data_IF_626943739083
#
_entry.id   IF_626943739083
#
_cell.length_a   1.000
_cell.length_b   1.000
_cell.length_c   1.000
_cell.angle_alpha   90.00
_cell.angle_beta   90.00
_cell.angle_gamma   90.00
#
_symmetry.space_group_name_H-M   'P 1'
#
loop_
_entity.id
_entity.type
_entity.pdbx_description
1 polymer ?
#
# COMPACT_ATOMS: atom_id res chain seq x y z
N UNK A 1 20.69 -55.43 -9.35
CA UNK A 1 20.94 -57.10 -9.74
C UNK A 1 22.36 -57.26 -8.97
N UNK A 2 22.55 -58.20 -8.32
CA UNK A 2 23.38 -58.48 -7.37
C UNK A 2 24.34 -60.25 -7.87
N UNK A 3 23.70 -60.51 -8.92
CA UNK A 3 24.07 -61.76 -9.82
C UNK A 3 24.77 -61.26 -11.29
N UNK A 4 25.67 -61.23 -11.42
CA UNK A 4 26.43 -61.25 -12.78
C UNK A 4 26.91 -63.05 -13.76
N UNK A 5 26.71 -63.46 -14.40
CA UNK A 5 26.47 -64.21 -15.36
C UNK A 5 28.13 -64.25 -16.21
N UNK A 6 28.99 -64.92 -15.75
CA UNK A 6 29.72 -65.14 -16.25
C UNK A 6 30.27 -65.25 -18.10
N UNK A 7 31.07 -64.34 -18.43
CA UNK A 7 30.61 -64.24 -20.22
C UNK A 7 30.90 -65.48 -20.77
N UNK A 8 31.62 -66.54 -19.78
CA UNK A 8 32.57 -67.84 -20.89
C UNK A 8 32.17 -68.84 -19.85
N UNK A 9 32.50 -69.84 -20.10
CA UNK A 9 32.61 -71.50 -19.72
C UNK A 9 34.21 -71.66 -18.94
N UNK A 10 35.21 -70.67 -18.92
CA UNK A 10 36.21 -70.03 -18.73
C UNK A 10 36.39 -69.49 -16.87
N UNK A 11 37.75 -70.04 -16.34
CA UNK A 11 37.82 -69.65 -14.76
C UNK A 11 38.05 -68.24 -14.44
N UNK A 12 38.41 -67.63 -15.64
CA UNK A 12 39.15 -65.80 -15.84
C UNK A 12 36.98 -65.36 -15.73
N UNK A 13 36.46 -65.63 -16.60
CA UNK A 13 34.74 -65.40 -16.57
C UNK A 13 34.12 -65.47 -15.11
N UNK A 14 34.40 -66.53 -14.87
CA UNK A 14 33.79 -67.27 -13.49
C UNK A 14 34.45 -66.16 -12.35
N UNK A 15 35.61 -66.20 -12.20
CA UNK A 15 36.04 -65.41 -11.16
C UNK A 15 35.79 -63.72 -11.33
N UNK A 16 35.78 -63.20 -12.44
CA UNK A 16 35.16 -61.93 -12.68
C UNK A 16 33.43 -61.63 -11.89
N UNK A 17 32.80 -63.00 -12.41
CA UNK A 17 31.58 -62.23 -12.35
C UNK A 17 31.60 -62.80 -10.45
N UNK A 18 32.13 -63.90 -10.31
CA UNK A 18 32.28 -63.68 -8.63
C UNK A 18 32.89 -62.36 -8.01
N UNK A 19 34.19 -61.70 -8.85
CA UNK A 19 33.83 -60.53 -7.81
C UNK A 19 33.36 -59.42 -7.91
N UNK A 20 32.48 -59.46 -8.98
CA UNK A 20 31.33 -58.19 -9.47
C UNK A 20 30.06 -58.77 -8.34
N UNK A 21 29.96 -59.55 -8.47
CA UNK A 21 28.65 -60.31 -7.65
C UNK A 21 29.31 -60.03 -5.87
N UNK A 22 30.42 -60.02 -5.30
CA UNK A 22 30.62 -59.99 -4.60
C UNK A 22 30.26 -58.28 -3.59
N UNK A 23 31.35 -57.49 -4.74
CA UNK A 23 31.31 -56.03 -4.62
C UNK A 23 30.01 -55.61 -4.90
N UNK A 24 28.77 -56.18 -5.69
CA UNK A 24 27.33 -55.56 -5.46
C UNK A 24 26.72 -55.56 -4.55
N UNK A 25 27.46 -57.09 -4.01
CA UNK A 25 26.22 -57.29 -2.37
C UNK A 25 26.92 -56.43 -0.93
N UNK A 26 28.34 -56.38 -1.07
CA UNK A 26 29.07 -55.01 -0.39
C UNK A 26 28.60 -53.92 -0.52
N UNK A 27 28.96 -53.21 -1.74
CA UNK A 27 27.98 -52.07 -1.78
C UNK A 27 26.13 -52.16 -1.88
N UNK A 28 25.75 -52.81 -1.83
CA UNK A 28 24.57 -52.97 -1.12
C UNK A 28 24.06 -52.70 0.42
N UNK A 29 24.95 -53.81 0.99
CA UNK A 29 24.90 -53.49 2.51
C UNK A 29 25.43 -52.46 2.85
N UNK A 30 26.77 -51.69 2.39
CA UNK A 30 26.67 -50.02 2.41
C UNK A 30 25.52 -49.23 2.23
N UNK A 31 25.01 -49.00 1.36
CA UNK A 31 23.92 -48.52 0.87
C UNK A 31 22.74 -48.90 1.91
N UNK A 32 22.68 -50.46 2.35
CA UNK A 32 21.20 -50.04 3.47
C UNK A 32 21.66 -49.00 5.01
N UNK A 33 23.08 -49.56 5.08
CA UNK A 33 23.40 -48.73 6.59
C UNK A 33 23.37 -47.11 6.20
N UNK A 34 23.31 -46.55 5.26
CA UNK A 34 23.78 -45.13 4.40
C UNK A 34 22.03 -44.58 4.82
N UNK A 35 21.27 -45.45 4.28
CA UNK A 35 19.77 -45.02 4.23
C UNK A 35 19.41 -45.13 5.92
N UNK A 36 19.56 -46.28 6.61
CA UNK A 36 19.40 -46.29 7.82
C UNK A 36 20.23 -44.82 9.19
N UNK A 37 21.42 -45.17 8.48
CA UNK A 37 22.10 -43.45 8.94
C UNK A 37 20.97 -42.32 8.68
N UNK A 38 21.12 -42.15 7.50
CA UNK A 38 19.98 -40.85 7.08
C UNK A 38 19.05 -41.03 8.23
N UNK A 39 18.21 -41.86 8.19
CA UNK A 39 17.03 -41.99 8.78
C UNK A 39 16.73 -41.51 10.27
N UNK A 40 17.94 -42.25 10.86
CA UNK A 40 18.58 -41.76 12.14
C UNK A 40 18.58 -40.42 12.26
N UNK A 41 19.27 -39.93 11.49
CA UNK A 41 19.80 -38.20 11.51
C UNK A 41 18.74 -37.72 11.54
N UNK A 42 17.99 -37.83 10.47
CA UNK A 42 16.49 -36.73 10.12
C UNK A 42 15.65 -37.05 11.17
N UNK A 43 15.85 -37.98 12.33
CA UNK A 43 14.81 -38.19 13.52
C UNK A 43 15.43 -37.16 14.97
N UNK A 44 16.89 -37.79 14.92
CA UNK A 44 17.39 -36.88 16.12
C UNK A 44 17.49 -35.37 15.54
N UNK A 45 17.75 -35.38 14.33
CA UNK A 45 17.15 -33.31 13.76
C UNK A 45 16.27 -32.87 14.37
N UNK A 46 14.66 -33.74 13.73
CA UNK A 46 13.65 -33.68 13.81
C UNK A 46 13.14 -33.30 15.83
N UNK A 47 13.52 -34.03 16.59
CA UNK A 47 13.65 -34.33 17.85
C UNK A 47 14.31 -33.23 18.33
N UNK A 48 15.59 -32.71 17.54
CA UNK A 48 15.81 -31.92 18.14
C UNK A 48 15.47 -30.21 18.30
N UNK A 49 14.87 -29.95 16.81
CA UNK A 49 14.05 -28.61 16.51
C UNK A 49 12.66 -29.03 17.67
N UNK A 50 12.23 -29.81 17.76
CA UNK A 50 11.52 -30.57 19.08
C UNK A 50 11.31 -30.00 20.11
N UNK A 51 12.45 -29.48 20.53
CA UNK A 51 13.18 -29.42 21.94
C UNK A 51 13.33 -28.12 21.68
N UNK A 52 13.73 -27.42 20.86
CA UNK A 52 14.51 -26.21 21.37
C UNK A 52 12.78 -25.32 20.84
N UNK A 53 11.54 -26.00 19.81
CA UNK A 53 10.54 -24.84 19.83
C UNK A 53 9.97 -25.06 21.65
N UNK A 54 9.79 -26.02 22.13
CA UNK A 54 9.70 -26.25 23.23
C UNK A 54 9.82 -25.23 24.42
N UNK A 55 11.36 -25.67 24.50
CA UNK A 55 11.84 -24.71 25.59
C UNK A 55 11.71 -23.00 24.85
N UNK A 56 11.76 -22.76 23.98
CA UNK A 56 11.35 -21.12 23.54
C UNK A 56 9.90 -20.83 24.13
N UNK A 57 9.12 -21.94 23.82
CA UNK A 57 7.40 -22.11 24.22
C UNK A 57 7.48 -21.87 25.61
N UNK A 58 8.14 -22.55 26.24
CA UNK A 58 8.27 -22.61 27.93
C UNK A 58 8.87 -21.33 28.38
N UNK A 59 9.60 -20.51 27.87
CA UNK A 59 10.35 -19.61 28.36
C UNK A 59 9.64 -18.45 27.96
N UNK A 60 8.90 -18.08 26.92
CA UNK A 60 7.78 -17.13 26.30
C UNK A 60 7.17 -16.83 27.02
N UNK A 61 6.72 -17.78 28.17
CA UNK A 61 5.01 -17.69 28.46
C UNK A 61 5.30 -16.98 29.97
N UNK A 62 6.10 -17.06 30.54
CA UNK A 62 6.70 -16.33 31.96
C UNK A 62 6.89 -15.02 31.57
N UNK A 63 7.88 -14.85 30.75
CA UNK A 63 8.49 -13.66 30.75
C UNK A 63 6.81 -12.27 29.82
N UNK A 64 6.19 -13.05 28.98
CA UNK A 64 5.00 -12.39 29.07
C UNK A 64 4.18 -12.14 29.69
N UNK A 65 4.02 -12.73 30.64
CA UNK A 65 2.99 -13.17 32.48
C UNK A 65 4.06 -11.86 32.84
N UNK A 66 5.17 -11.87 33.30
CA UNK A 66 5.79 -10.49 33.43
C UNK A 66 5.55 -9.42 33.31
N UNK A 67 6.08 -9.37 32.32
CA UNK A 67 5.74 -8.10 31.14
C UNK A 67 4.10 -7.44 31.21
N UNK A 68 3.43 -8.29 31.25
CA UNK A 68 2.11 -7.88 31.56
C UNK A 68 1.35 -7.78 32.90
N UNK A 69 1.98 -8.21 34.14
CA UNK A 69 1.98 -7.96 35.36
C UNK A 69 2.28 -6.52 35.56
N UNK A 70 4.20 -6.36 35.37
CA UNK A 70 4.53 -5.21 35.28
C UNK A 70 3.44 -3.79 34.85
N UNK A 71 3.19 -4.10 33.57
CA UNK A 71 2.62 -2.70 32.57
C UNK A 71 0.94 -2.77 33.53
N UNK A 72 0.73 -3.65 33.86
CA UNK A 72 -0.71 -3.76 34.74
C UNK A 72 -0.29 -3.01 35.54
N UNK A 73 0.27 -2.98 36.80
CA UNK A 73 0.61 -2.17 38.06
C UNK A 73 1.44 -0.85 37.55
N UNK A 74 1.91 -0.83 36.77
CA UNK A 74 1.88 0.68 36.19
C UNK A 74 1.02 1.33 35.06
N UNK A 75 0.09 0.83 35.04
CA UNK A 75 -0.89 1.47 34.52
C UNK A 75 -2.12 1.66 35.59
N UNK A 76 -2.22 0.61 36.21
CA UNK A 76 -2.99 0.90 37.05
C UNK A 76 -3.46 2.08 37.54
N UNK A 77 -2.88 2.96 38.17
CA UNK A 77 -3.16 4.30 39.19
C UNK A 77 -3.85 5.15 37.71
N UNK A 78 -3.07 5.00 36.72
CA UNK A 78 -3.79 6.19 35.36
C UNK A 78 -5.01 5.95 34.94
N UNK A 79 -5.16 4.29 34.29
CA UNK A 79 -5.98 3.93 34.23
C UNK A 79 -7.24 4.16 35.48
N UNK A 80 -7.20 3.96 36.48
CA UNK A 80 -8.10 4.58 37.33
C UNK A 80 -8.34 5.76 37.49
N UNK A 81 -7.61 7.05 37.24
CA UNK A 81 -7.58 8.42 37.55
C UNK A 81 -8.19 8.93 36.10
N UNK A 82 -7.16 8.61 34.87
CA UNK A 82 -7.52 9.19 34.30
C UNK A 82 -8.38 8.17 32.77
N UNK A 83 -8.57 6.98 33.18
CA UNK A 83 -9.07 6.44 32.07
C UNK A 83 -8.06 5.94 30.85
N UNK A 84 -6.69 5.85 31.02
CA UNK A 84 -5.27 6.02 30.09
C UNK A 84 -4.84 5.47 30.89
N UNK A 85 -4.05 4.08 30.13
CA UNK A 85 -2.52 3.53 30.36
C UNK A 85 -1.71 4.45 30.29
N UNK A 86 -0.31 4.74 31.44
CA UNK A 86 0.53 5.49 31.09
C UNK A 86 1.68 4.83 30.14
N UNK A 87 1.87 3.81 30.18
CA UNK A 87 2.51 2.92 28.75
C UNK A 87 1.36 1.94 28.28
N UNK A 88 1.68 2.07 26.83
CA UNK A 88 0.50 0.91 26.09
C UNK A 88 0.15 1.76 24.37
N UNK A 89 0.09 0.98 23.54
CA UNK A 89 -0.62 1.36 22.26
C UNK A 89 -1.95 1.38 22.73
N UNK A 90 -2.70 2.28 21.90
CA UNK A 90 -4.22 2.54 21.56
C UNK A 90 -4.57 1.42 21.08
N UNK A 91 -5.84 0.78 21.47
CA UNK A 91 -6.76 0.05 20.47
C UNK A 91 -6.74 0.19 19.42
N UNK A 92 -7.15 -0.20 18.22
CA UNK A 92 -7.07 -0.36 17.02
C UNK A 92 -9.12 -0.40 16.84
N UNK A 93 -9.54 0.14 15.85
CA UNK A 93 -11.06 0.35 15.61
C UNK A 93 -11.56 -0.80 15.10
N UNK A 94 -12.28 -1.49 15.65
CA UNK A 94 -13.67 -2.53 15.07
C UNK A 94 -13.52 -2.43 13.28
N UNK A 95 -13.06 -3.28 12.15
CA UNK A 95 -12.79 -3.22 11.05
C UNK A 95 -14.62 -2.89 10.58
N UNK A 96 -14.85 -2.37 9.39
CA UNK A 96 -16.56 -2.13 8.82
C UNK A 96 -17.23 -1.26 10.14
N UNK A 97 -16.68 -0.63 10.79
CA UNK A 97 -17.54 0.31 11.79
C UNK A 97 -17.39 1.61 11.64
N UNK A 98 -16.22 2.07 11.11
CA UNK A 98 -15.84 3.36 11.26
C UNK A 98 -15.21 4.17 12.37
N UNK A 99 -15.08 2.95 13.18
CA UNK A 99 -14.62 2.96 14.72
C UNK A 99 -13.23 3.95 14.98
N UNK A 100 -13.28 4.69 15.71
CA UNK A 100 -12.07 5.46 15.73
C UNK A 100 -11.13 4.23 16.27
N UNK A 101 -9.61 4.65 16.06
CA UNK A 101 -8.91 4.16 17.02
C UNK A 101 -8.43 4.53 18.29
N UNK A 102 -7.97 4.45 19.39
CA UNK A 102 -8.12 4.15 21.09
C UNK A 102 -6.94 5.18 20.59
N UNK A 103 -6.67 6.03 22.03
CA UNK A 103 -5.48 6.71 22.04
C UNK A 103 -4.14 5.92 22.90
N UNK A 104 -2.99 6.10 22.55
CA UNK A 104 -1.67 5.70 23.35
C UNK A 104 -1.77 6.19 24.84
N UNK A 105 -0.84 5.53 25.03
CA UNK A 105 -0.24 5.69 26.65
C UNK A 105 -0.01 7.24 26.87
N UNK A 106 -0.06 7.49 27.93
CA UNK A 106 -0.39 9.10 28.42
C UNK A 106 1.42 9.31 28.59
N UNK A 107 2.56 8.36 28.96
CA UNK A 107 3.87 8.43 28.69
C UNK A 107 4.64 8.40 27.39
N UNK A 108 3.52 6.76 26.71
CA UNK A 108 4.37 5.96 25.88
C UNK A 108 3.87 5.34 25.03
N UNK A 109 3.39 5.08 23.97
CA UNK A 109 2.57 4.69 23.03
C UNK A 109 2.08 4.99 21.94
N UNK A 110 1.83 4.52 21.02
CA UNK A 110 1.72 4.98 19.66
C UNK A 110 -0.37 5.12 19.59
N UNK A 111 -1.04 5.43 19.07
CA UNK A 111 -2.69 5.69 18.80
C UNK A 111 -2.98 4.54 18.02
N UNK A 112 -4.05 4.18 18.29
CA UNK A 112 -4.60 2.53 17.43
C UNK A 112 -4.78 3.40 16.12
N UNK A 113 -5.12 1.81 15.46
CA UNK A 113 -5.25 2.64 14.28
C UNK A 113 -6.94 2.39 13.99
N UNK A 114 -7.54 3.56 13.29
CA UNK A 114 -9.33 3.61 13.07
C UNK A 114 -9.44 2.45 11.89
N UNK A 115 -10.75 2.10 12.59
CA UNK A 115 -11.46 0.57 11.93
C UNK A 115 -12.02 1.37 10.42
N UNK A 116 -11.96 0.24 9.50
CA UNK A 116 -12.71 0.57 8.14
C UNK A 116 -14.07 0.77 8.38
N UNK A 117 -14.49 1.57 7.26
CA UNK A 117 -15.71 2.03 7.40
C UNK A 117 -16.33 1.08 6.69
N UNK A 118 -18.27 0.18 6.96
CA UNK A 118 -18.87 0.35 6.20
C UNK A 118 -19.23 0.73 4.81
N UNK A 119 -19.99 0.23 4.14
CA UNK A 119 -20.41 1.18 2.75
C UNK A 119 -21.64 2.13 3.26
N UNK A 120 -21.16 3.18 2.40
CA UNK A 120 -21.70 4.49 3.18
C UNK A 120 -20.86 5.15 4.21
N UNK A 121 -19.99 4.45 4.88
CA UNK A 121 -19.24 5.11 6.51
C UNK A 121 -17.96 5.42 6.04
N UNK A 122 -17.92 6.64 6.27
CA UNK A 122 -15.89 7.14 6.79
C UNK A 122 -15.52 5.91 7.49
N UNK A 123 -14.24 6.03 6.83
CA UNK A 123 -13.42 5.16 7.95
C UNK A 123 -12.68 5.85 9.29
N UNK A 124 -12.56 5.43 10.12
CA UNK A 124 -12.31 5.79 11.74
C UNK A 124 -11.06 6.83 11.71
N UNK A 125 -11.13 7.49 12.51
CA UNK A 125 -9.80 8.44 12.90
C UNK A 125 -8.98 7.66 13.29
N UNK A 126 -7.48 7.81 12.88
CA UNK A 126 -6.35 6.94 14.25
C UNK A 126 -6.27 7.73 15.13
N UNK A 127 -6.08 7.20 16.49
CA UNK A 127 -5.94 7.35 17.55
C UNK A 127 -4.30 8.01 17.55
N UNK A 128 -4.71 9.50 18.98
CA UNK A 128 -3.61 10.14 19.14
C UNK A 128 -2.64 9.19 20.07
N UNK A 129 -1.06 9.89 19.97
CA UNK A 129 -0.10 9.41 20.85
C UNK A 129 -0.30 10.07 22.13
N UNK A 130 0.14 10.00 22.92
CA UNK A 130 0.66 10.59 24.13
C UNK A 130 2.02 11.33 24.53
N UNK A 131 2.88 11.54 25.20
CA UNK A 131 3.67 12.85 25.22
C UNK A 131 5.01 11.52 24.40
N UNK A 132 5.42 10.89 23.84
CA UNK A 132 5.81 9.56 22.93
C UNK A 132 5.34 8.61 22.50
N UNK A 133 5.47 8.92 20.79
CA UNK A 133 4.95 8.03 20.35
C UNK A 133 4.35 8.22 19.19
N UNK A 134 3.93 7.57 18.25
CA UNK A 134 3.48 7.91 16.29
C UNK A 134 1.95 8.18 16.53
N UNK A 135 0.87 8.53 15.89
CA UNK A 135 -0.47 9.01 15.78
C UNK A 135 -0.78 7.56 15.07
N UNK A 136 -1.98 7.04 15.52
CA UNK A 136 -2.47 6.07 14.56
C UNK A 136 -3.13 6.04 13.03
N UNK A 137 -3.08 5.36 12.50
CA UNK A 137 -3.33 5.51 10.74
C UNK A 137 -5.03 5.53 10.64
N UNK A 138 -5.43 6.16 9.77
CA UNK A 138 -7.15 6.33 9.27
C UNK A 138 -7.35 4.87 8.68
N UNK A 139 -8.71 4.99 9.36
CA UNK A 139 -9.06 3.68 8.70
C UNK A 139 -9.77 4.06 7.16
N UNK A 140 -9.45 3.35 6.11
CA UNK A 140 -10.06 2.89 4.73
C UNK A 140 -12.11 3.07 5.05
N UNK A 141 -12.32 3.99 4.09
CA UNK A 141 -13.77 4.29 4.09
C UNK A 141 -14.05 3.56 3.29
N UNK A 142 -15.18 3.26 3.91
CA UNK A 142 -16.18 2.23 2.79
C UNK A 142 -16.99 2.97 1.62
N UNK A 143 -17.54 2.08 0.94
CA UNK A 143 -17.54 2.04 -0.83
C UNK A 143 -18.61 3.43 -0.35
N UNK A 144 -17.94 4.70 -1.33
CA UNK A 144 -18.54 5.93 -1.59
C UNK A 144 -18.26 7.18 -0.39
N UNK A 145 -17.40 6.42 0.57
CA UNK A 145 -17.40 7.23 2.18
C UNK A 145 -15.32 7.90 1.87
N UNK A 146 -15.38 8.36 2.77
CA UNK A 146 -14.02 9.41 2.61
C UNK A 146 -13.16 8.03 3.74
N UNK A 147 -11.63 8.39 3.47
CA UNK A 147 -11.06 7.76 4.56
C UNK A 147 -10.70 8.41 5.54
N UNK A 148 -10.69 8.04 6.64
CA UNK A 148 -10.67 8.38 8.02
C UNK A 148 -8.51 8.98 8.65
N UNK A 149 -8.70 10.42 8.80
CA UNK A 149 -7.86 11.02 9.46
C UNK A 149 -7.00 10.25 9.98
N UNK A 150 -5.67 10.24 9.89
CA UNK A 150 -4.37 9.48 10.63
C UNK A 150 -4.43 10.55 12.23
N UNK A 151 -4.18 9.67 13.13
CA UNK A 151 -3.99 10.52 14.66
C UNK A 151 -2.75 11.46 14.57
N UNK A 152 -3.30 12.34 15.97
CA UNK A 152 -1.95 12.83 16.16
C UNK A 152 -0.71 11.94 16.71
N UNK A 153 0.72 12.60 16.37
CA UNK A 153 1.69 12.42 17.27
C UNK A 153 2.25 13.10 17.94
N UNK A 154 3.02 12.10 19.48
CA UNK A 154 3.49 12.73 20.73
C UNK A 154 3.68 13.68 20.97
N UNK A 155 3.02 14.40 22.11
CA UNK A 155 3.42 15.90 21.87
C UNK A 155 4.59 16.70 21.77
N UNK A 156 5.73 15.37 22.58
CA UNK A 156 6.96 15.99 22.62
C UNK A 156 7.95 15.35 21.46
N UNK A 157 8.07 13.74 21.42
CA UNK A 157 8.30 13.28 19.88
C UNK A 157 7.22 12.36 19.25
N UNK A 158 7.31 12.36 18.31
CA UNK A 158 6.57 11.27 17.68
C UNK A 158 5.27 11.56 15.99
N UNK A 159 5.54 10.80 14.96
CA UNK A 159 5.12 11.22 13.85
C UNK A 159 3.68 11.01 13.94
N UNK A 160 2.80 12.36 12.90
CA UNK A 160 1.55 12.06 12.99
C UNK A 160 1.12 10.55 11.80
N UNK A 161 0.00 10.10 11.95
CA UNK A 161 -0.77 8.98 11.68
C UNK A 161 -1.04 9.05 9.90
N UNK A 162 -0.86 8.25 9.21
CA UNK A 162 -0.80 8.40 7.61
C UNK A 162 -2.47 8.38 7.85
N UNK A 163 -3.29 9.21 6.62
CA UNK A 163 -4.68 9.44 6.44
C UNK A 163 -5.13 7.88 5.92
N UNK A 164 -6.29 7.64 6.35
CA UNK A 164 -7.05 6.36 5.46
C UNK A 164 -7.25 6.49 3.70
N UNK A 165 -7.06 5.50 2.89
CA UNK A 165 -7.19 5.57 1.26
C UNK A 165 -9.03 5.88 1.66
N UNK A 166 -9.91 6.67 0.53
CA UNK A 166 -10.99 6.99 0.53
C UNK A 166 -11.76 5.77 -0.42
N UNK A 167 -12.57 5.14 -0.25
CA UNK A 167 -13.59 4.38 -1.02
C UNK A 167 -14.37 4.51 -2.29
N UNK A 168 -14.35 3.21 -2.90
CA UNK A 168 -14.80 3.42 -4.28
C UNK A 168 -15.92 3.88 -4.51
N UNK A 169 -16.44 4.59 -5.30
CA UNK A 169 -17.94 4.73 -5.95
C UNK A 169 -18.02 4.65 -7.47
N UNK A 170 -19.56 4.11 -7.85
CA UNK A 170 -19.69 4.47 -9.31
C UNK A 170 -19.83 5.78 -9.77
N UNK A 171 -20.35 6.49 -8.83
CA UNK A 171 -20.67 8.14 -9.27
C UNK A 171 -19.31 8.92 -8.86
N UNK A 172 -18.82 9.09 -7.86
CA UNK A 172 -17.75 9.57 -7.71
C UNK A 172 -16.64 8.75 -6.38
N UNK A 173 -15.23 8.67 -6.52
CA UNK A 173 -14.29 8.35 -5.68
C UNK A 173 -14.94 8.91 -4.34
N UNK A 174 -14.20 8.40 -3.41
CA UNK A 174 -14.10 9.47 -1.92
C UNK A 174 -13.09 9.95 -1.63
N UNK A 175 -12.33 10.96 -1.20
CA UNK A 175 -11.26 11.37 -0.71
C UNK A 175 -10.83 10.67 0.15
N UNK A 176 -9.55 10.81 0.29
CA UNK A 176 -8.73 10.02 1.31
C UNK A 176 -8.69 10.54 2.30
N UNK A 177 -8.21 10.27 3.50
CA UNK A 177 -8.97 10.70 4.84
C UNK A 177 -6.73 11.92 4.94
N UNK A 178 -6.95 12.81 6.43
CA UNK A 178 -5.89 13.69 5.74
C UNK A 178 -5.01 13.57 6.90
N UNK A 179 -3.76 13.28 6.81
CA UNK A 179 -2.67 12.98 7.99
C UNK A 179 -2.64 12.91 8.94
N UNK A 180 -1.95 12.87 9.72
CA UNK A 180 -2.15 13.41 11.77
C UNK A 180 -1.10 14.10 11.31
N UNK A 181 -1.15 15.15 12.86
CA UNK A 181 0.12 16.38 12.91
C UNK A 181 1.02 15.88 13.62
N UNK A 182 2.40 16.23 13.56
CA UNK A 182 3.56 16.08 14.67
C UNK A 182 3.12 16.41 15.79
N UNK A 183 3.86 16.44 16.81
CA UNK A 183 4.04 16.86 18.20
C UNK A 183 5.19 18.51 18.21
N UNK A 184 5.97 18.13 19.07
CA UNK A 184 7.05 19.07 19.20
C UNK A 184 8.20 19.16 17.81
N UNK A 185 8.23 17.54 17.85
CA UNK A 185 9.53 17.00 17.40
C UNK A 185 8.30 15.78 16.58
N UNK A 186 8.85 16.13 14.93
CA UNK A 186 8.50 14.79 14.46
C UNK A 186 7.71 15.03 12.62
N UNK A 187 7.63 14.02 12.27
CA UNK A 187 7.30 14.46 11.01
C UNK A 187 5.66 14.32 10.24
N UNK A 188 4.98 14.90 10.12
CA UNK A 188 3.65 15.29 9.67
C UNK A 188 3.24 13.79 9.22
N UNK A 189 1.98 13.14 9.25
CA UNK A 189 1.15 12.10 8.13
C UNK A 189 1.12 12.31 7.22
N UNK A 190 1.65 11.17 6.25
CA UNK A 190 0.99 11.49 4.71
C UNK A 190 -0.69 11.59 4.59
N UNK A 191 -1.39 12.10 3.65
CA UNK A 191 -2.34 11.97 3.18
C UNK A 191 -2.93 10.63 2.37
N UNK A 192 -3.98 10.48 2.62
CA UNK A 192 -4.57 8.87 2.49
C UNK A 192 -4.80 9.17 0.90
N UNK A 193 -5.10 8.18 -0.17
CA UNK A 193 -4.93 8.37 -1.39
C UNK A 193 -6.71 8.38 -1.74
N UNK A 194 -7.28 8.99 -2.96
CA UNK A 194 -8.40 8.98 -3.42
C UNK A 194 -8.93 8.09 -3.63
N UNK A 195 -10.10 7.37 -3.30
CA UNK A 195 -10.94 6.43 -3.82
C UNK A 195 -10.91 6.53 -5.51
N UNK A 196 -11.04 5.35 -6.13
CA UNK A 196 -11.69 5.01 -7.42
C UNK A 196 -13.05 5.32 -7.72
N UNK A 197 -13.38 6.08 -8.68
CA UNK A 197 -14.80 6.60 -9.00
C UNK A 197 -14.99 7.23 -10.44
N UNK A 198 -15.83 7.48 -10.77
CA UNK A 198 -16.65 8.45 -11.81
C UNK A 198 -16.34 9.07 -12.10
N UNK A 199 -15.71 9.97 -11.22
CA UNK A 199 -14.92 11.07 -11.10
C UNK A 199 -13.45 10.37 -10.04
N UNK A 200 -12.43 10.27 -10.37
CA UNK A 200 -11.89 9.72 -8.59
C UNK A 200 -11.36 10.90 -7.74
N UNK A 201 -11.47 10.13 -6.41
CA UNK A 201 -11.73 10.63 -5.25
C UNK A 201 -10.24 11.94 -5.31
N UNK A 202 -10.39 12.87 -4.54
CA UNK A 202 -8.85 13.83 -4.11
C UNK A 202 -8.35 13.04 -3.11
N UNK A 203 -7.10 12.93 -3.34
CA UNK A 203 -6.01 12.64 -2.02
C UNK A 203 -6.00 13.47 -0.60
N UNK A 204 -6.07 13.01 0.05
CA UNK A 204 -6.24 13.86 1.68
C UNK A 204 -4.69 14.41 1.74
N UNK A 205 -4.99 15.64 2.35
CA UNK A 205 -3.65 16.30 2.73
C UNK A 205 -2.89 15.97 3.70
N UNK A 206 -1.56 15.76 3.40
CA UNK A 206 -0.45 16.07 4.88
C UNK A 206 -0.96 16.73 5.52
N UNK A 207 -0.36 15.96 7.04
CA UNK A 207 -0.03 16.59 8.38
C UNK A 207 0.57 17.47 8.10
N UNK A 208 0.85 18.63 9.64
CA UNK A 208 1.62 19.23 10.33
C UNK A 208 3.19 18.77 10.46
N UNK A 209 3.98 18.94 10.24
CA UNK A 209 4.98 18.91 10.83
C UNK A 209 5.50 19.43 12.08
N UNK A 210 6.23 18.82 12.96
CA UNK A 210 6.46 19.06 14.52
C UNK A 210 6.74 20.82 14.00
N UNK A 211 6.04 21.11 15.28
CA UNK A 211 5.61 22.79 15.64
C UNK A 211 7.66 23.28 15.94
N UNK A 212 8.35 22.81 16.55
CA UNK A 212 9.71 23.03 16.43
C UNK A 212 10.86 22.74 15.39
N UNK A 213 10.44 21.25 15.22
CA UNK A 213 11.71 20.62 13.80
C UNK A 213 10.70 19.30 13.45
N UNK A 214 10.92 19.79 12.20
CA UNK A 214 10.20 18.48 11.29
C UNK A 214 9.82 18.58 9.98
N UNK A 215 9.72 18.05 9.12
CA UNK A 215 8.75 18.29 7.99
C UNK A 215 7.55 17.88 7.97
N UNK A 216 6.36 18.78 7.18
CA UNK A 216 5.51 18.40 6.71
C UNK A 216 5.14 17.12 6.21
N UNK A 217 3.96 16.49 6.39
CA UNK A 217 3.50 14.77 5.82
C UNK A 217 3.27 15.31 4.30
N UNK A 218 3.37 14.44 3.63
CA UNK A 218 2.93 14.56 1.93
C UNK A 218 1.77 14.09 1.73
N UNK A 219 0.97 15.04 0.76
CA UNK A 219 -0.10 14.88 -0.03
C UNK A 219 -0.68 13.40 -0.20
N UNK A 220 -1.75 13.39 -0.28
CA UNK A 220 -2.24 11.95 -0.90
C UNK A 220 -2.13 12.14 -2.21
N UNK A 221 -2.41 10.86 -2.95
CA UNK A 221 -2.50 10.69 -4.68
C UNK A 221 -3.90 10.64 -4.82
N UNK A 222 -4.03 11.32 -5.81
CA UNK A 222 -5.53 11.15 -6.67
C UNK A 222 -5.91 10.14 -6.72
N UNK A 223 -7.30 9.69 -6.89
CA UNK A 223 -7.84 8.13 -7.45
C UNK A 223 -8.20 8.11 -9.32
N UNK A 224 -8.24 6.84 -9.14
CA UNK A 224 -8.16 7.06 -10.62
C UNK A 224 -9.52 7.31 -11.06
N UNK A 225 -9.99 7.63 -12.33
CA UNK A 225 -11.26 7.40 -12.92
C UNK A 225 -11.55 6.22 -13.57
N UNK A 226 -12.86 5.88 -13.44
CA UNK A 226 -13.57 4.37 -14.25
C UNK A 226 -13.17 4.58 -15.81
N UNK A 227 -13.77 3.85 -16.41
CA UNK A 227 -13.68 3.42 -18.05
C UNK A 227 -14.02 5.59 -18.61
N UNK A 228 -13.47 5.96 -19.36
CA UNK A 228 -13.92 7.25 -19.63
C UNK A 228 -14.00 7.92 -18.42
N UNK A 229 -13.69 7.82 -17.26
CA UNK A 229 -14.16 9.23 -16.12
C UNK A 229 -12.52 9.59 -15.91
N UNK A 230 -12.78 11.12 -15.20
CA UNK A 230 -11.34 11.94 -15.00
C UNK A 230 -11.17 11.35 -13.23
N UNK A 231 -9.53 11.82 -13.27
CA UNK A 231 -9.08 11.45 -12.49
C UNK A 231 -8.91 12.07 -11.61
N UNK A 232 -9.09 11.45 -10.00
CA UNK A 232 -8.92 12.72 -8.75
C UNK A 232 -7.52 13.78 -8.65
N UNK A 233 -7.65 14.67 -7.83
CA UNK A 233 -6.61 15.83 -8.00
C UNK A 233 -5.90 14.93 -6.59
N UNK A 234 -4.75 14.99 -6.76
CA UNK A 234 -3.88 15.08 -5.47
C UNK A 234 -3.71 16.38 -4.14
N UNK A 235 -3.79 15.45 -3.31
CA UNK A 235 -3.96 16.03 -1.62
C UNK A 235 -2.30 17.55 -1.52
N UNK A 236 -2.94 18.34 -0.98
CA UNK A 236 -2.05 18.98 -0.32
C UNK A 236 -0.59 18.81 0.38
N UNK A 237 0.29 19.01 0.46
CA UNK A 237 1.29 18.68 1.37
C UNK A 237 1.20 19.30 2.80
N UNK A 238 1.42 18.97 3.72
CA UNK A 238 1.79 19.34 5.12
C UNK A 238 2.43 20.65 5.04
N UNK A 239 2.23 21.77 5.93
CA UNK A 239 3.43 22.39 6.24
C UNK A 239 4.22 22.56 7.25
N UNK A 240 5.53 22.91 7.53
CA UNK A 240 6.73 22.18 8.44
C UNK A 240 6.03 23.28 9.79
N UNK A 241 6.59 23.13 10.56
CA UNK A 241 6.99 24.25 12.37
C UNK A 241 7.84 25.55 11.59
N UNK A 242 8.42 25.70 12.94
CA UNK A 242 9.43 26.63 13.14
C UNK A 242 10.40 26.63 11.90
N UNK A 243 11.34 25.36 12.20
CA UNK A 243 12.35 24.55 11.68
C UNK A 243 12.00 23.00 10.90
N UNK A 244 12.57 22.85 9.41
CA UNK A 244 11.97 21.80 8.68
C UNK A 244 11.22 21.95 7.28
N UNK A 245 11.16 20.80 5.99
CA UNK A 245 10.64 21.41 5.11
C UNK A 245 9.46 20.55 4.94
N UNK A 246 8.70 21.37 4.15
CA UNK A 246 7.07 21.35 3.74
C UNK A 246 7.09 20.04 3.01
N UNK A 247 5.85 19.04 2.89
CA UNK A 247 5.39 17.69 2.46
C UNK A 247 5.23 18.51 1.02
N UNK A 248 5.60 17.53 0.02
CA UNK A 248 4.97 17.33 -1.35
C UNK A 248 3.48 17.20 -1.33
N UNK A 249 3.21 18.04 -2.44
CA UNK A 249 1.43 17.75 -2.69
C UNK A 249 1.56 16.35 -3.58
N UNK A 250 0.53 15.70 -3.72
CA UNK A 250 -0.06 14.32 -3.80
C UNK A 250 0.03 14.55 -5.44
N UNK A 251 0.58 13.49 -5.72
CA UNK A 251 0.26 13.25 -7.59
C UNK A 251 -1.09 13.41 -8.01
N UNK A 252 -1.67 13.79 -8.72
CA UNK A 252 -2.97 13.63 -9.29
C UNK A 252 -3.43 12.27 -9.99
N UNK A 253 -4.68 11.87 -9.79
CA UNK A 253 -5.15 10.88 -10.72
C UNK A 253 -4.96 10.83 -11.92
N UNK A 254 -4.98 9.21 -12.48
CA UNK A 254 -4.97 8.98 -13.81
C UNK A 254 -6.35 8.87 -14.18
N UNK A 255 -6.57 9.74 -15.41
CA UNK A 255 -8.03 9.39 -16.43
C UNK A 255 -7.84 8.08 -16.90
N UNK A 256 -9.29 7.40 -17.39
CA UNK A 256 -9.13 6.07 -17.50
C UNK A 256 -9.47 6.03 -19.24
N UNK A 257 -8.88 4.95 -19.45
CA UNK A 257 -9.47 4.49 -21.21
C UNK A 257 -10.91 5.07 -21.54
N UNK A 258 -10.99 5.27 -22.91
CA UNK A 258 -12.32 5.15 -23.34
C UNK A 258 -13.02 4.10 -23.24
N UNK A 259 -14.24 4.25 -23.20
CA UNK A 259 -14.99 3.07 -23.61
C UNK A 259 -15.10 2.67 -25.61
N UNK A 260 -14.45 1.41 -25.86
CA UNK A 260 -14.77 1.24 -27.01
C UNK A 260 -15.91 0.84 -27.78
N UNK A 261 -16.05 1.20 -29.62
CA UNK A 261 -16.82 1.52 -29.47
C UNK A 261 -17.82 0.42 -30.35
N UNK A 262 -18.97 0.02 -30.13
CA UNK A 262 -19.54 -0.98 -30.56
C UNK A 262 -19.31 -1.28 -32.42
N UNK A 263 -19.60 -3.11 -32.59
CA UNK A 263 -19.22 -3.63 -33.27
C UNK A 263 -20.56 -3.35 -33.96
N UNK A 264 -20.00 -3.10 -35.84
CA UNK A 264 -21.73 -3.01 -36.93
C UNK A 264 -22.19 -4.50 -36.33
N UNK A 265 -23.43 -4.44 -37.14
CA UNK A 265 -24.45 -5.43 -36.81
C UNK A 265 -25.22 -5.46 -38.41
N UNK A 266 -26.12 -6.49 -38.79
CA UNK A 266 -26.62 -6.65 -39.76
C UNK A 266 -27.50 -5.37 -40.61
N UNK A 267 -28.13 -4.56 -39.65
CA UNK A 267 -28.99 -3.31 -40.43
C UNK A 267 -27.74 -2.05 -40.18
N UNK A 268 -26.34 -2.26 -39.23
CA UNK A 268 -25.97 -1.03 -39.41
C UNK A 268 -24.35 -1.58 -39.22
N UNK A 269 -23.74 -2.01 -40.26
CA UNK A 269 -22.60 -2.12 -40.97
C UNK A 269 -21.59 -1.69 -40.21
N UNK A 270 -21.06 -0.21 -39.61
CA UNK A 270 -20.18 0.07 -39.66
C UNK A 270 -20.21 0.15 -37.97
N UNK A 271 -18.65 0.11 -37.56
CA UNK A 271 -18.73 0.22 -36.35
C UNK A 271 -18.39 1.53 -35.83
N UNK A 272 -18.95 1.55 -34.46
CA UNK A 272 -19.23 2.73 -34.17
C UNK A 272 -17.61 3.42 -33.32
N UNK A 273 -17.50 4.73 -33.55
CA UNK A 273 -16.25 5.37 -32.76
C UNK A 273 -15.92 5.09 -31.64
N UNK A 274 -15.00 4.92 -30.82
CA UNK A 274 -14.37 4.58 -29.77
C UNK A 274 -14.26 5.92 -28.84
N UNK A 275 -14.98 5.98 -27.43
CA UNK A 275 -15.17 7.06 -26.66
C UNK A 275 -13.91 7.69 -26.42
N UNK A 276 -13.99 9.14 -26.00
CA UNK A 276 -13.15 9.62 -25.53
C UNK A 276 -12.49 9.09 -23.98
N UNK A 277 -10.96 8.99 -23.98
CA UNK A 277 -10.31 8.70 -22.73
C UNK A 277 -10.51 10.03 -21.91
N UNK A 278 -10.64 9.72 -20.42
CA UNK A 278 -11.06 10.61 -19.27
C UNK A 278 -10.14 11.38 -19.02
N UNK A 279 -10.36 12.51 -18.88
CA UNK A 279 -9.25 13.97 -18.44
C UNK A 279 -8.28 12.96 -16.79
N UNK A 280 -6.91 13.82 -16.81
CA UNK A 280 -6.24 13.52 -15.35
C UNK A 280 -6.66 14.22 -14.55
N UNK A 281 -6.21 14.02 -12.90
CA UNK A 281 -6.25 14.84 -12.01
C UNK A 281 -4.99 15.74 -12.01
N UNK A 282 -5.56 16.89 -11.31
CA UNK A 282 -3.89 18.08 -11.61
C UNK A 282 -3.39 17.37 -10.08
N UNK A 283 -1.68 17.73 -10.06
CA UNK A 283 -0.87 17.73 -8.84
C UNK A 283 -1.18 18.60 -7.73
N UNK A 284 -1.60 17.68 -6.33
CA UNK A 284 -1.31 18.81 -5.35
C UNK A 284 -0.46 19.95 -5.08
N UNK A 285 -0.80 20.62 -3.93
CA UNK A 285 0.27 21.80 -3.86
C UNK A 285 1.37 21.48 -2.66
N UNK A 286 3.08 21.16 -3.04
CA UNK A 286 3.56 21.40 -1.69
C UNK A 286 3.59 22.24 -0.62
N UNK A 287 3.41 21.57 0.40
CA UNK A 287 3.30 22.61 1.63
C UNK A 287 4.46 23.12 2.47
N UNK A 288 4.25 24.67 3.23
CA UNK A 288 4.94 25.60 3.46
C UNK A 288 6.58 24.92 4.15
N UNK A 289 7.61 25.54 3.83
CA UNK A 289 8.72 25.11 4.87
C UNK A 289 8.61 25.65 5.83
N UNK A 290 9.58 25.38 6.88
CA UNK A 290 9.49 25.97 8.60
C UNK A 290 9.39 27.62 8.57
N UNK A 291 8.51 28.11 9.20
CA UNK A 291 8.96 29.94 9.18
C UNK A 291 10.02 30.55 9.35
N UNK A 292 10.87 29.63 10.20
CA UNK A 292 12.52 31.29 10.13
C UNK A 292 13.11 29.92 8.84
N UNK A 293 12.89 28.82 9.25
CA UNK A 293 14.50 27.94 8.31
C UNK A 293 13.44 26.89 7.70
N UNK A 294 13.33 26.48 6.45
CA UNK A 294 13.15 25.56 5.62
C UNK A 294 12.89 25.59 4.29
N UNK A 295 12.82 24.48 3.28
CA UNK A 295 12.49 24.46 2.11
C UNK A 295 10.71 24.40 2.05
N UNK A 296 10.05 25.28 0.95
CA UNK A 296 8.97 24.61 0.90
C UNK A 296 8.92 23.22 0.15
N UNK A 297 7.81 22.38 0.36
CA UNK A 297 7.67 21.12 -0.48
C UNK A 297 7.23 21.09 -2.09
N UNK A 298 7.73 20.16 -2.83
CA UNK A 298 7.48 20.34 -4.03
C UNK A 298 6.20 20.13 -4.27
N UNK A 299 5.22 20.70 -5.16
CA UNK A 299 4.37 20.61 -5.99
C UNK A 299 4.15 18.69 -6.51
N UNK A 300 2.80 18.18 -6.07
CA UNK A 300 2.33 16.93 -6.95
C UNK A 300 2.43 16.70 -8.74
N UNK A 301 3.53 15.85 -9.45
CA UNK A 301 2.89 15.58 -10.54
C UNK A 301 1.12 15.86 -10.90
N UNK A 302 0.84 16.12 -12.09
CA UNK A 302 -0.22 16.13 -12.56
C UNK A 302 -0.79 14.67 -13.07
N UNK A 303 -1.64 13.77 -12.83
CA UNK A 303 -2.10 12.68 -13.27
C UNK A 303 -1.94 12.20 -15.37
N UNK A 304 -1.72 10.90 -15.58
CA UNK A 304 -1.70 11.02 -17.02
C UNK A 304 -3.39 10.86 -17.45
N UNK A 305 -3.29 11.39 -18.44
CA UNK A 305 -4.61 11.51 -19.28
C UNK A 305 -5.10 9.62 -19.93
N UNK A 306 -6.17 9.29 -19.61
CA UNK A 306 -6.79 8.11 -20.57
C UNK A 306 -6.77 7.62 -22.17
N UNK A 307 -6.26 6.88 -22.56
CA UNK A 307 -6.13 6.55 -24.02
C UNK A 307 -8.12 6.78 -24.40
N UNK A 308 -7.76 6.99 -25.87
CA UNK A 308 -8.87 7.20 -26.17
C UNK A 308 -9.32 5.02 -26.77
N UNK A 309 -10.99 5.19 -26.61
CA UNK A 309 -11.24 3.85 -26.70
C UNK A 309 -11.10 3.18 -27.95
N UNK A 310 -10.98 2.24 -28.41
CA UNK A 310 -10.91 1.16 -29.47
C UNK A 310 -12.00 1.26 -30.60
N UNK A 311 -11.78 1.87 -31.65
CA UNK A 311 -13.31 1.32 -32.84
C UNK A 311 -13.62 0.37 -33.04
N UNK A 312 -15.25 -0.05 -32.91
CA UNK A 312 -15.67 -0.78 -33.46
C UNK A 312 -15.16 -1.54 -34.52
N UNK A 313 -15.38 -3.23 -34.32
CA UNK A 313 -15.25 -3.52 -36.21
C UNK A 313 -16.63 -3.60 -36.60
N UNK A 314 -15.89 -3.45 -37.79
CA UNK A 314 -17.14 -3.75 -39.22
C UNK A 314 -17.78 -4.71 -39.38
N UNK A 315 -18.59 -4.81 -39.85
CA UNK A 315 -19.56 -6.16 -39.93
C UNK A 315 -19.00 -6.71 -40.76
N UNK A 316 -18.82 -7.96 -41.15
CA UNK A 316 -18.50 -8.69 -42.22
C UNK A 316 -19.51 -9.99 -42.36
N UNK A 317 -20.28 -9.96 -43.37
CA UNK A 317 -21.54 -10.49 -43.78
C UNK A 317 -20.55 -11.86 -44.33
N UNK A 318 -20.68 -13.09 -43.71
CA UNK A 318 -20.24 -13.93 -44.27
C UNK A 318 -21.52 -14.66 -45.14
N UNK A 319 -22.59 -13.92 -45.94
CA UNK A 319 -23.07 -14.92 -46.36
C UNK A 319 -23.80 -14.55 -47.64
N UNK A 320 -22.94 -14.03 -48.79
CA UNK A 320 -23.08 -14.80 -50.14
C UNK A 320 -24.14 -14.05 -51.00
N UNK A 321 -23.74 -12.56 -51.02
CA UNK A 321 -24.03 -12.23 -52.62
C UNK A 321 -23.06 -11.23 -52.67
N UNK A 322 -22.11 -11.74 -53.97
CA UNK A 322 -21.03 -11.55 -54.53
C UNK A 322 -21.69 -9.90 -54.38
N UNK A 323 -20.51 -9.18 -54.34
CA UNK A 323 -20.35 -7.46 -54.11
C UNK A 323 -20.90 -6.62 -53.22
N UNK A 324 -21.40 -7.22 -51.81
CA UNK A 324 -20.87 -6.23 -50.76
C UNK A 324 -19.89 -6.51 -49.92
N UNK A 325 -19.39 -5.27 -49.73
CA UNK A 325 -18.07 -4.82 -49.23
C UNK A 325 -18.92 -4.78 -47.19
N UNK A 326 -17.96 -5.54 -46.89
CA UNK A 326 -18.21 -5.67 -45.13
C UNK A 326 -18.18 -3.99 -45.02
N UNK A 327 -18.74 -3.55 -43.82
CA UNK A 327 -19.34 -2.26 -42.97
C UNK A 327 -17.38 -1.85 -42.78
N UNK A 328 -17.10 -0.74 -42.80
CA UNK A 328 -16.10 -0.16 -41.82
C UNK A 328 -15.96 -0.08 -40.59
N UNK A 329 -14.51 -0.66 -40.33
CA UNK A 329 -14.30 -0.22 -38.63
C UNK A 329 -14.97 0.99 -38.15
N UNK A 330 -15.19 1.71 -36.86
CA UNK A 330 -15.14 2.64 -35.99
C UNK A 330 -13.82 3.33 -35.98
N UNK A 331 -13.85 4.68 -35.41
CA UNK A 331 -12.41 5.31 -35.42
C UNK A 331 -12.37 4.82 -34.02
N UNK A 332 -11.25 5.04 -33.32
CA UNK A 332 -10.44 5.51 -32.43
C UNK A 332 -10.69 6.48 -31.41
N UNK A 333 -11.42 6.66 -30.29
CA UNK A 333 -11.73 7.83 -29.05
C UNK A 333 -10.31 8.46 -29.38
N UNK A 334 -10.47 9.61 -29.00
CA UNK A 334 -9.29 10.61 -29.00
C UNK A 334 -8.80 10.84 -27.02
N UNK A 335 -7.41 10.59 -26.93
CA UNK A 335 -7.29 10.34 -25.75
C UNK A 335 -7.93 11.68 -24.87
N UNK A 336 -7.68 11.23 -23.41
CA UNK A 336 -7.85 12.49 -22.43
C UNK A 336 -6.70 13.33 -21.76
N UNK A 337 -6.94 14.91 -21.55
CA UNK A 337 -6.00 15.35 -21.19
C UNK A 337 -5.29 15.33 -20.12
N UNK A 338 -3.81 15.69 -19.97
CA UNK A 338 -2.74 15.32 -18.86
C UNK A 338 -3.63 16.35 -17.33
N UNK A 339 -3.21 15.87 -16.17
CA UNK A 339 -3.47 16.88 -15.49
C UNK A 339 -1.96 17.83 -15.41
N UNK A 340 -2.46 19.06 -14.96
CA UNK A 340 -1.19 20.00 -14.28
C UNK A 340 -0.55 19.98 -13.33
N UNK A 341 1.12 20.10 -13.36
CA UNK A 341 1.71 20.02 -11.76
C UNK A 341 1.23 21.05 -11.35
N UNK A 342 1.06 20.52 -9.76
CA UNK A 342 0.67 21.47 -8.56
C UNK A 342 1.93 22.40 -8.27
N UNK A 343 1.52 23.76 -7.95
CA UNK A 343 2.47 24.46 -7.25
C UNK A 343 3.60 24.34 -6.29
N UNK A 344 4.51 24.63 -6.17
CA UNK A 344 5.80 23.99 -5.20
C UNK A 344 5.00 25.42 -3.59
N UNK A 345 5.53 24.56 -2.81
CA UNK A 345 4.92 25.24 -1.32
C UNK A 345 5.87 26.56 -0.99
N UNK A 346 5.67 27.52 -0.56
CA UNK A 346 6.36 28.86 -0.06
C UNK A 346 8.18 28.52 1.00
N UNK A 347 8.71 28.79 0.75
CA UNK A 347 9.98 28.56 1.61
C UNK A 347 9.95 29.38 3.34
N UNK A 348 10.84 28.94 4.30
CA UNK A 348 10.82 29.78 4.99
C UNK A 348 11.76 31.75 5.14
N UNK A 349 11.54 32.42 5.82
CA UNK A 349 11.61 33.68 6.28
C UNK A 349 13.73 34.12 5.71
N UNK A 350 14.63 32.81 6.47
CA UNK A 350 15.67 33.05 6.06
C UNK A 350 16.02 31.97 4.33
N UNK A 351 15.84 32.82 3.57
CA UNK A 351 15.77 32.26 2.10
C UNK A 351 17.59 31.82 1.92
N UNK A 352 18.44 31.72 2.44
CA UNK A 352 19.60 31.35 2.35
C UNK A 352 19.90 29.50 2.99
N UNK A 353 18.56 29.20 3.54
CA UNK A 353 18.38 28.03 3.95
C UNK A 353 17.21 27.08 3.74
N UNK A 354 16.05 27.98 3.36
CA UNK A 354 14.38 27.40 2.47
C UNK A 354 14.48 28.32 1.20
N UNK A 355 14.57 27.25 0.25
CA UNK A 355 14.00 28.26 -0.77
C UNK A 355 12.51 27.68 -1.17
N UNK A 356 12.04 28.07 -1.92
CA UNK A 356 10.66 27.62 -2.63
C UNK A 356 10.60 26.18 -3.15
N UNK A 357 9.55 25.80 -3.28
CA UNK A 357 9.56 24.27 -3.35
C UNK A 357 9.26 24.14 -4.91
N UNK A 358 9.87 23.21 -5.83
CA UNK A 358 9.77 22.84 -7.21
C UNK A 358 8.32 22.96 -7.83
N UNK A 359 8.11 23.55 -8.25
CA UNK A 359 6.42 22.33 -9.01
C UNK A 359 6.23 21.30 -9.61
N UNK A 360 5.44 20.40 -9.62
CA UNK A 360 4.99 19.18 -10.24
C UNK A 360 5.09 19.45 -11.57
N UNK A 361 5.67 18.21 -12.67
CA UNK A 361 5.56 18.01 -13.42
C UNK A 361 4.27 18.09 -13.80
N UNK A 362 3.83 18.68 -14.89
CA UNK A 362 2.67 17.99 -15.60
C UNK A 362 2.32 16.65 -16.35
N UNK A 363 1.26 16.19 -16.75
CA UNK A 363 1.16 14.69 -16.44
C UNK A 363 1.00 14.76 -18.47
N UNK A 364 0.93 13.80 -19.29
CA UNK A 364 1.15 13.65 -20.57
C UNK A 364 -0.22 13.15 -20.78
N UNK A 365 -0.94 13.72 -22.26
CA UNK A 365 -2.69 13.39 -22.40
C UNK A 365 -2.48 12.06 -23.58
#
# INVERSE_FOLDING_TARGET
>A
TTSVLAAGADEVSAAIATLFGSHAREYQAISTQVAAFHDRFAQTLSAAVGSYVSAEATNAAPLATLEHNVLNALNAPTQALLGRPLIGDGAAGAPGTGQAGGAGGILWGNGGAGGSGAPGQVGGAGGAAGLFGTGGAGGAGGAGAAGGAGGSGGWLLGNGGVGGAGGQSLLGGATGGAGGNAGLFGVGGTGGPGGPGGVGGTGGAGGLGGTLYGAGGHGGAGGPGPIGGVGGHGGVGGAAGLLGVGGHGGAGGHGAEGVAGAAGEDLSPHGTSGGVGGDAGDGGTGGRGGWLAGAGGAGGAGGVGGTGGAGGAGFSRALIVAGDNGGDGGNGGMGGAGGAGGPGGAGGLISLLGGQGAGGAGGTG
#
